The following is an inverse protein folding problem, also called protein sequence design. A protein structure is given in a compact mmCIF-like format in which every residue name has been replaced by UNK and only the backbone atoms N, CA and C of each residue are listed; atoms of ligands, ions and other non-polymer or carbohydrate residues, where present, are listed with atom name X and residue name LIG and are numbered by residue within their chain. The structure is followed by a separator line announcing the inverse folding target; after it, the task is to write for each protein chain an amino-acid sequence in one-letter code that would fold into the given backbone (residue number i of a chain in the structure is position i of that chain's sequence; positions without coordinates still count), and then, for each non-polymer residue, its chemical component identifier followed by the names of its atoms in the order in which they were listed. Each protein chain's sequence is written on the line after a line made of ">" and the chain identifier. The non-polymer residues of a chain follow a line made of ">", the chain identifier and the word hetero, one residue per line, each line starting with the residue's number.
data_IF_023586460521
#
_entry.id   IF_023586460521
#
_cell.length_a   1.000
_cell.length_b   1.000
_cell.length_c   1.000
_cell.angle_alpha   90.00
_cell.angle_beta   90.00
_cell.angle_gamma   90.00
#
_symmetry.space_group_name_H-M   'P 1'
#
loop_
_entity.id
_entity.type
_entity.pdbx_description
1 polymer ?
#
# COMPACT_ATOMS: atom_id res chain seq x y z
N UNK A 1 -14.59 0.03 -7.74
CA UNK A 1 -14.23 0.33 -8.72
C UNK A 1 -12.88 1.26 -9.18
N UNK A 2 -12.72 2.18 -8.22
CA UNK A 2 -11.38 3.10 -8.38
C UNK A 2 -10.25 2.45 -7.24
N UNK A 3 -10.47 1.73 -6.45
CA UNK A 3 -9.63 0.88 -6.31
C UNK A 3 -8.68 -0.28 -7.02
N UNK A 4 -9.57 -0.83 -7.75
CA UNK A 4 -8.86 -1.76 -9.26
C UNK A 4 -8.43 -1.23 -10.24
N UNK A 5 -9.07 0.30 -10.95
CA UNK A 5 -7.64 0.84 -11.46
C UNK A 5 -6.52 1.81 -10.81
N UNK A 6 -6.45 2.16 -9.75
CA UNK A 6 -5.73 2.02 -9.10
C UNK A 6 -4.26 1.16 -9.01
N UNK A 7 -4.65 0.10 -8.70
CA UNK A 7 -4.07 -0.93 -8.57
C UNK A 7 -3.48 -1.23 -9.94
N UNK A 8 -3.79 -1.37 -11.07
CA UNK A 8 -3.76 -1.37 -12.30
C UNK A 8 -2.23 -0.51 -12.80
N UNK A 9 -2.85 0.52 -12.59
CA UNK A 9 -2.07 2.01 -12.60
C UNK A 9 -0.71 1.81 -12.08
N UNK A 10 -0.60 1.01 -10.80
CA UNK A 10 0.15 1.13 -10.21
C UNK A 10 1.39 -0.38 -10.66
N UNK A 11 0.67 -0.64 -11.12
CA UNK A 11 1.48 -2.49 -11.80
C UNK A 11 2.27 -1.99 -13.30
N UNK A 12 1.56 -0.74 -13.51
CA UNK A 12 2.75 0.08 -14.63
C UNK A 12 4.37 0.43 -14.87
N UNK A 13 4.55 1.46 -15.91
CA UNK A 13 5.74 1.97 -15.68
C UNK A 13 6.42 2.95 -14.49
N UNK A 14 8.05 2.65 -13.87
CA UNK A 14 8.04 3.42 -12.94
C UNK A 14 7.84 4.96 -12.43
N UNK A 15 8.00 5.95 -13.56
CA UNK A 15 7.40 7.38 -13.61
C UNK A 15 6.21 7.15 -13.38
N UNK A 16 5.17 6.41 -13.61
CA UNK A 16 3.74 6.41 -13.46
C UNK A 16 3.63 6.43 -11.76
N UNK A 17 4.47 5.28 -11.35
CA UNK A 17 4.66 4.95 -9.54
C UNK A 17 5.21 5.73 -9.04
N UNK A 18 6.14 6.48 -9.34
CA UNK A 18 6.32 7.84 -8.31
C UNK A 18 5.46 8.51 -8.54
N UNK A 19 4.84 8.92 -9.46
CA UNK A 19 4.41 10.09 -9.15
C UNK A 19 2.64 10.02 -8.51
N UNK A 20 2.45 8.96 -8.45
CA UNK A 20 1.46 7.61 -7.59
C UNK A 20 1.92 7.91 -6.17
N UNK A 21 2.85 7.62 -5.76
CA UNK A 21 4.15 7.44 -4.50
C UNK A 21 3.92 8.90 -3.73
N UNK A 22 3.89 9.81 -4.67
CA UNK A 22 3.81 11.51 -4.19
C UNK A 22 2.69 12.00 -4.38
N UNK A 23 1.33 10.97 -4.55
CA UNK A 23 0.53 12.06 -4.20
C UNK A 23 -0.42 10.99 -3.01
N UNK A 24 -0.60 12.64 -2.29
CA UNK A 24 -1.32 12.19 -0.27
C UNK A 24 -2.22 11.74 -0.58
N UNK A 25 -3.20 12.04 -1.52
CA UNK A 25 -4.84 11.97 -1.65
C UNK A 25 -5.11 10.19 -2.38
N UNK A 26 -4.03 10.11 -3.43
CA UNK A 26 -4.43 8.85 -3.70
C UNK A 26 -3.82 7.73 -2.47
N UNK A 27 -3.04 8.40 -1.72
CA UNK A 27 -2.34 7.11 -0.19
C UNK A 27 -3.67 7.29 0.37
N UNK A 28 -3.71 8.31 0.66
CA UNK A 28 -5.26 8.10 2.02
C UNK A 28 -6.39 7.45 1.24
N UNK A 29 -6.73 7.08 0.35
CA UNK A 29 -7.63 6.62 -0.13
C UNK A 29 -7.35 5.37 -0.72
N UNK A 30 -6.22 4.33 -0.73
CA UNK A 30 -5.88 3.79 -0.94
C UNK A 30 -5.91 2.73 0.50
N UNK A 31 -5.40 4.12 1.48
CA UNK A 31 -5.86 3.96 3.30
C UNK A 31 -6.98 3.22 3.92
N UNK A 32 -8.14 4.19 3.20
CA UNK A 32 -9.21 4.33 3.62
C UNK A 32 -10.09 2.83 2.86
N UNK A 33 -9.79 2.76 1.80
CA UNK A 33 -10.16 1.56 1.43
C UNK A 33 -9.69 -0.12 1.64
N UNK A 34 -8.52 0.26 2.79
CA UNK A 34 -8.02 -1.07 3.34
C UNK A 34 -9.53 -1.22 4.37
N UNK A 35 -10.17 -0.43 5.28
CA UNK A 35 -11.40 -0.78 6.05
C UNK A 35 -12.81 -1.00 5.30
N UNK A 36 -12.78 -0.92 3.54
CA UNK A 36 -14.00 -1.53 3.36
C UNK A 36 -14.63 -2.61 3.44
N UNK A 37 -15.73 -2.60 3.82
CA UNK A 37 -16.52 -4.07 4.15
C UNK A 37 -16.25 -5.13 2.84
N UNK A 38 -15.66 -4.54 1.92
CA UNK A 38 -15.95 -5.36 0.43
C UNK A 38 -14.42 -6.12 0.17
N UNK A 39 -14.01 -7.16 0.27
CA UNK A 39 -12.73 -7.87 0.55
C UNK A 39 -12.14 -7.40 -0.44
N UNK A 40 -12.62 -7.64 -2.29
CA UNK A 40 -12.02 -7.25 -2.99
C UNK A 40 -11.33 -5.74 -3.59
N UNK A 41 -12.12 -4.86 -2.50
CA UNK A 41 -11.31 -3.35 -2.79
C UNK A 41 -10.18 -3.31 -2.05
N UNK A 42 -10.62 -3.70 -0.98
CA UNK A 42 -9.25 -4.37 0.45
C UNK A 42 -7.91 -4.84 -0.21
N UNK A 43 -8.67 -5.96 -1.14
CA UNK A 43 -7.68 -6.50 -1.44
C UNK A 43 -6.55 -5.69 -2.88
N UNK A 44 -7.62 -4.93 -3.76
CA UNK A 44 -6.83 -4.42 -4.70
C UNK A 44 -6.18 -2.84 -4.26
N UNK A 45 -6.76 -2.49 -3.24
CA UNK A 45 -5.24 -1.40 -2.07
C UNK A 45 -4.68 -1.76 -1.77
N UNK A 46 -4.31 -3.03 -0.69
CA UNK A 46 -3.50 -3.57 -0.46
C UNK A 46 -1.82 -3.81 -1.83
N UNK A 47 -2.94 -4.67 -2.70
CA UNK A 47 -1.75 -4.80 -3.81
C UNK A 47 -1.37 -3.25 -4.53
N UNK A 48 -1.86 -2.46 -4.79
CA UNK A 48 -1.50 -1.40 -5.23
C UNK A 48 -0.57 -0.67 -3.79
N UNK A 49 -0.91 -0.85 -2.90
CA UNK A 49 0.48 -0.63 -2.01
C UNK A 49 1.57 -0.97 -1.97
N UNK A 50 1.10 -2.14 -2.09
CA UNK A 50 2.22 -3.09 -2.23
C UNK A 50 3.37 -2.85 -3.55
N UNK A 51 3.18 -2.74 -4.73
CA UNK A 51 3.08 -2.40 -6.23
C UNK A 51 3.93 -0.78 -6.10
N UNK A 52 3.95 -0.08 -5.22
CA UNK A 52 4.33 1.23 -4.89
C UNK A 52 5.56 1.08 -4.26
N UNK A 53 5.12 0.55 -3.09
CA UNK A 53 6.22 0.31 -1.74
C UNK A 53 7.26 -0.51 -1.97
N UNK A 54 7.78 -1.71 -3.26
CA UNK A 54 8.15 -2.56 -3.61
C UNK A 54 9.37 -2.11 -3.81
N UNK A 55 9.63 -1.23 -4.83
CA UNK A 55 10.75 -0.04 -5.03
C UNK A 55 11.26 0.47 -4.05
N UNK A 56 12.23 0.49 -4.00
CA UNK A 56 13.01 1.14 -2.74
C UNK A 56 12.75 2.75 -2.65
N UNK A 57 12.74 2.90 -4.37
CA UNK A 57 13.12 4.80 -4.56
C UNK A 57 11.42 5.10 -4.33
N UNK A 58 10.11 4.20 -4.68
CA UNK A 58 9.22 5.26 -3.96
C UNK A 58 8.88 4.59 -2.71
N UNK A 59 9.77 3.48 -1.76
CA UNK A 59 9.11 3.36 -0.11
C UNK A 59 9.28 5.10 0.51
N UNK A 60 10.34 5.65 -0.16
CA UNK A 60 10.40 7.48 0.89
C UNK A 60 9.47 7.89 0.42
N UNK A 61 8.52 8.04 -0.45
CA UNK A 61 7.77 8.84 -1.03
C UNK A 61 6.06 8.19 -0.50
N UNK A 62 6.12 7.00 -0.37
CA UNK A 62 4.69 6.44 0.64
C UNK A 62 4.97 6.74 2.02
N UNK A 63 6.09 6.69 2.63
CA UNK A 63 6.10 6.34 4.27
C UNK A 63 6.26 8.21 4.61
N UNK A 64 6.69 8.96 3.62
CA UNK A 64 6.88 10.64 4.26
C UNK A 64 5.74 11.34 4.28
N UNK A 65 4.82 10.66 3.69
CA UNK A 65 3.68 11.54 3.76
C UNK A 65 2.20 11.18 5.40
N UNK A 66 2.46 10.02 5.74
CA UNK A 66 2.01 9.52 6.98
C UNK A 66 2.08 8.62 7.82
N UNK A 67 3.50 8.47 7.97
CA UNK A 67 4.53 8.61 9.14
C UNK A 67 3.54 8.13 10.24
N UNK A 68 3.39 6.76 10.68
CA UNK A 68 2.73 5.72 11.71
C UNK A 68 1.03 5.50 11.39
N UNK A 69 0.57 5.71 10.43
CA UNK A 69 -0.69 5.74 9.77
C UNK A 69 -0.79 4.82 8.92
N UNK A 70 0.02 4.61 7.97
CA UNK A 70 -0.01 3.56 7.23
C UNK A 70 0.85 1.90 7.89
N UNK A 71 1.76 2.47 8.49
CA UNK A 71 2.01 1.08 9.55
C UNK A 71 0.93 0.67 10.61
N UNK A 72 0.17 1.41 11.07
CA UNK A 72 -1.01 1.17 11.47
C UNK A 72 -2.18 0.25 11.08
N UNK A 73 -2.55 0.88 9.97
CA UNK A 73 -3.28 0.48 8.97
C UNK A 73 -3.22 -1.06 8.73
N UNK A 74 -1.62 -1.10 8.08
CA UNK A 74 -0.88 -2.51 7.82
C UNK A 74 -1.07 -3.52 8.95
N UNK A 75 -0.68 -2.83 10.21
CA UNK A 75 -0.56 -3.97 11.65
C UNK A 75 -2.05 -4.67 11.58
N UNK A 76 -3.24 -3.40 11.45
CA UNK A 76 -4.87 -4.05 11.61
C UNK A 76 -4.89 -5.13 10.59
N UNK A 77 -4.55 -5.01 8.89
CA UNK A 77 -4.40 -5.91 7.87
C UNK A 77 -4.17 -7.16 8.04
N UNK A 78 -2.68 -7.52 8.90
CA UNK A 78 -2.21 -8.45 9.53
C UNK A 78 -2.77 -9.29 10.53
N UNK A 79 -3.21 -8.38 11.66
CA UNK A 79 -3.86 -9.02 13.28
C UNK A 79 -5.24 -9.57 12.81
N UNK A 80 -6.21 -8.56 11.86
CA UNK A 80 -8.00 -8.84 11.92
C UNK A 80 -8.06 -9.06 10.58
N UNK A 81 -7.37 -9.10 9.48
CA UNK A 81 -8.19 -8.85 7.92
C UNK A 81 -8.60 -10.77 8.01
N UNK A 82 -9.76 -11.13 7.37
CA UNK A 82 -9.81 -12.66 7.17
C UNK A 82 -9.33 -13.05 6.35
N UNK A 83 -9.11 -12.53 5.41
CA UNK A 83 -7.92 -12.69 3.72
C UNK A 83 -7.11 -13.09 4.56
N UNK A 84 -6.37 -14.25 4.45
CA UNK A 84 -4.83 -14.61 4.18
C UNK A 84 -4.02 -13.83 2.97
N UNK A 85 -4.68 -13.63 2.23
CA UNK A 85 -4.14 -13.05 0.70
C UNK A 85 -3.35 -11.63 0.86
N UNK A 86 -4.19 -10.78 1.97
CA UNK A 86 -4.19 -9.08 2.08
C UNK A 86 -3.22 -9.43 3.43
N UNK A 87 -3.34 -10.53 4.37
CA UNK A 87 -2.50 -10.35 5.67
C UNK A 87 -0.98 -10.70 5.31
N UNK A 88 -0.78 -11.38 3.76
CA UNK A 88 0.87 -11.95 3.60
C UNK A 88 1.32 -10.39 3.03
N UNK A 89 0.12 -9.73 1.93
CA UNK A 89 1.22 -8.61 1.20
C UNK A 89 1.31 -7.91 2.15
N UNK A 90 0.45 -7.52 3.38
CA UNK A 90 0.43 -6.43 4.80
C UNK A 90 2.04 -6.63 5.24
N UNK A 91 2.26 -8.33 5.31
CA UNK A 91 3.69 -8.65 6.30
C UNK A 91 4.27 -8.42 4.85
N UNK A 92 4.52 -8.53 3.17
CA UNK A 92 5.68 -7.77 2.67
C UNK A 92 6.14 -6.68 2.88
N UNK A 93 5.29 -5.54 2.78
CA UNK A 93 5.15 -4.37 3.11
C UNK A 93 5.72 -3.82 3.78
N UNK A 94 5.47 -4.41 5.59
CA UNK A 94 6.38 -4.13 6.29
C UNK A 94 7.48 -4.68 6.22
N UNK A 95 7.77 -5.79 5.89
CA UNK A 95 9.13 -6.05 5.62
C UNK A 95 9.93 -5.24 4.70
N UNK A 96 9.59 -4.76 3.59
CA UNK A 96 10.16 -3.76 2.82
C UNK A 96 10.34 -2.64 3.33
N UNK A 97 9.41 -1.60 3.88
CA UNK A 97 9.68 -0.48 4.91
C UNK A 97 10.48 -0.96 5.96
N UNK A 98 10.66 -1.59 6.76
CA UNK A 98 11.77 -2.68 7.62
C UNK A 98 12.92 -2.44 7.17
N UNK A 99 13.24 -2.71 6.11
CA UNK A 99 14.78 -2.47 5.54
C UNK A 99 15.03 -1.00 4.87
N UNK A 100 14.06 -1.02 4.91
CA UNK A 100 14.59 0.92 4.53
C UNK A 100 15.33 1.59 5.93
N UNK A 101 15.60 1.42 6.65
CA UNK A 101 16.35 1.93 7.83
C UNK A 101 17.90 1.39 8.40
N UNK A 102 18.27 0.31 7.47
CA UNK A 102 19.56 -0.28 7.03
C UNK A 102 20.43 0.96 6.30
N UNK A 103 20.12 1.34 6.05
CA UNK A 103 20.96 2.61 4.84
C UNK A 103 21.30 3.79 5.86
#
# INVERSE_FOLDING_TARGET
>A
YGSLIIRNICGEESSVRVQIAMNSDIICALMDWLNCSHVKVRYNSITAIENLVIPLENAQGVVTFEDGTLLSRLGQCLQNDEEHAIRRRAARIFRCLGRGEAL
#
